data_IF_518268786691
#
_entry.id   IF_518268786691
#
_cell.length_a   1.000
_cell.length_b   1.000
_cell.length_c   1.000
_cell.angle_alpha   90.00
_cell.angle_beta   90.00
_cell.angle_gamma   90.00
#
_symmetry.space_group_name_H-M   'P 1'
#
loop_
_entity.id
_entity.type
_entity.pdbx_description
1 polymer ?
#
# COMPACT_ATOMS: atom_id res chain seq x y z
N UNK A 1 -9.98 7.82 -7.54
CA UNK A 1 -9.44 8.58 -6.40
C UNK A 1 -10.04 7.84 -5.23
N UNK A 2 -9.46 6.77 -4.38
CA UNK A 2 -10.22 5.96 -3.28
C UNK A 2 -10.39 6.86 -2.41
N UNK A 3 -11.72 6.57 -2.21
CA UNK A 3 -12.19 7.55 -0.85
C UNK A 3 -11.69 6.60 0.52
N UNK A 4 -11.50 7.44 1.49
CA UNK A 4 -11.62 6.80 2.81
C UNK A 4 -12.92 7.35 3.71
N UNK A 5 -13.81 7.13 3.93
CA UNK A 5 -14.40 7.72 5.11
C UNK A 5 -13.30 8.55 5.93
N UNK A 6 -13.83 10.04 6.09
CA UNK A 6 -13.17 10.80 7.29
C UNK A 6 -14.45 11.36 8.11
N UNK A 7 -14.48 10.80 9.16
CA UNK A 7 -15.36 11.18 10.34
C UNK A 7 -15.43 12.35 10.40
N UNK A 8 -14.20 12.96 10.61
CA UNK A 8 -14.33 14.84 11.09
C UNK A 8 -13.57 15.15 10.06
N UNK A 9 -13.38 16.08 9.62
CA UNK A 9 -12.71 17.16 8.70
C UNK A 9 -12.54 18.25 9.67
N UNK A 10 -10.95 18.73 10.09
CA UNK A 10 -10.93 20.12 10.57
C UNK A 10 -11.14 21.41 10.09
N UNK A 11 -12.09 22.17 10.41
CA UNK A 11 -12.21 23.51 10.03
C UNK A 11 -11.03 24.52 10.27
N UNK A 12 -10.40 23.89 11.31
CA UNK A 12 -9.52 24.97 12.20
C UNK A 12 -7.72 25.13 12.08
N UNK A 13 -7.39 23.96 10.84
CA UNK A 13 -6.05 23.75 11.29
C UNK A 13 -6.07 22.57 9.91
N UNK A 14 -4.61 21.98 9.49
CA UNK A 14 -4.35 21.00 8.81
C UNK A 14 -4.71 19.68 9.31
N UNK A 15 -5.24 18.42 9.44
CA UNK A 15 -5.61 17.67 9.86
C UNK A 15 -4.82 16.41 10.31
N UNK A 16 -4.69 16.59 11.42
CA UNK A 16 -3.83 15.59 12.23
C UNK A 16 -3.46 14.78 11.48
N UNK A 17 -2.33 14.32 10.90
CA UNK A 17 -2.10 13.07 10.35
C UNK A 17 -2.00 11.16 10.75
N UNK A 18 -2.55 11.53 12.43
CA UNK A 18 -2.41 10.71 13.64
C UNK A 18 -3.68 9.80 13.72
N UNK A 19 -4.83 11.05 13.31
CA UNK A 19 -6.08 10.60 13.81
C UNK A 19 -7.15 10.01 13.47
N UNK A 20 -7.00 9.14 13.22
CA UNK A 20 -8.75 8.15 12.97
C UNK A 20 -8.66 7.26 11.39
N UNK A 21 -7.18 7.75 10.47
CA UNK A 21 -7.42 6.73 9.35
C UNK A 21 -6.98 5.45 9.43
N UNK A 22 -7.84 4.80 9.10
CA UNK A 22 -7.70 2.80 8.51
C UNK A 22 -6.57 2.98 7.99
N UNK A 23 -5.22 2.43 7.92
CA UNK A 23 -4.68 1.99 6.98
C UNK A 23 -5.27 1.17 5.83
N UNK A 24 -5.04 1.68 4.53
CA UNK A 24 -5.08 1.15 3.19
C UNK A 24 -4.40 -0.23 3.31
N UNK A 25 -5.21 -1.18 2.54
CA UNK A 25 -4.85 -2.92 2.39
C UNK A 25 -4.54 -3.28 1.07
N UNK A 26 -3.92 -3.84 0.86
CA UNK A 26 -3.77 -5.10 -0.81
C UNK A 26 -4.35 -6.30 -0.45
N UNK A 27 -5.31 -6.30 -0.86
CA UNK A 27 -6.20 -7.73 -0.65
C UNK A 27 -5.73 -8.31 -1.89
N UNK A 28 -4.54 -9.47 -1.51
CA UNK A 28 -3.88 -10.19 -3.02
C UNK A 28 -4.53 -11.44 -3.53
N UNK A 29 -4.89 -11.72 -4.03
CA UNK A 29 -5.70 -13.29 -4.60
C UNK A 29 -5.15 -14.52 -5.45
N UNK A 30 -4.92 -15.44 -5.64
CA UNK A 30 -4.00 -16.46 -6.79
C UNK A 30 -5.40 -16.84 -6.95
N UNK A 31 -6.32 -16.94 -8.00
CA UNK A 31 -7.35 -17.79 -8.08
C UNK A 31 -8.35 -17.57 -8.03
N UNK A 32 -9.00 -16.58 -7.13
CA UNK A 32 -10.40 -16.07 -6.49
C UNK A 32 -10.43 -14.83 -7.64
N UNK A 33 -11.90 -14.80 -8.42
CA UNK A 33 -12.51 -13.90 -8.90
C UNK A 33 -12.43 -12.39 -8.11
N UNK A 34 -12.27 -11.34 -8.80
CA UNK A 34 -12.62 -9.91 -8.20
C UNK A 34 -13.78 -9.77 -7.45
N UNK A 35 -14.91 -10.51 -8.17
CA UNK A 35 -16.26 -10.47 -8.14
C UNK A 35 -16.67 -11.06 -6.19
N UNK A 36 -15.74 -12.30 -6.15
CA UNK A 36 -15.68 -12.91 -4.94
C UNK A 36 -15.32 -12.31 -3.95
N UNK A 37 -14.48 -11.60 -4.02
CA UNK A 37 -13.66 -10.93 -3.20
C UNK A 37 -14.02 -9.68 -2.47
N UNK A 38 -14.73 -9.21 -3.52
CA UNK A 38 -16.09 -7.95 -3.45
C UNK A 38 -17.00 -8.09 -2.40
N UNK A 39 -17.76 -9.27 -2.89
CA UNK A 39 -18.46 -10.28 -2.01
C UNK A 39 -18.64 -9.93 -0.81
N UNK A 40 -17.11 -10.76 -0.44
CA UNK A 40 -16.64 -11.30 0.94
C UNK A 40 -16.62 -9.67 1.85
N UNK A 41 -15.43 -8.43 1.04
CA UNK A 41 -15.60 -7.07 1.51
C UNK A 41 -16.79 -6.10 1.72
N UNK A 42 -17.61 -6.83 0.60
CA UNK A 42 -19.12 -5.88 1.30
C UNK A 42 -20.13 -6.30 2.60
N UNK A 43 -19.53 -7.54 2.51
CA UNK A 43 -20.42 -8.26 4.01
C UNK A 43 -19.63 -7.84 5.67
N UNK A 44 -18.29 -7.32 5.44
CA UNK A 44 -17.33 -6.82 6.49
C UNK A 44 -17.63 -5.28 6.82
N UNK A 45 -18.36 -4.77 5.96
CA UNK A 45 -18.86 -2.74 6.24
C UNK A 45 -18.28 -2.53 5.07
N UNK A 46 -18.32 -0.81 5.40
CA UNK A 46 -18.22 0.36 4.03
C UNK A 46 -16.73 0.33 3.87
N UNK A 47 -16.56 -0.35 2.57
CA UNK A 47 -15.23 -0.13 1.77
C UNK A 47 -15.45 -0.04 0.50
N UNK A 48 -14.07 0.81 -0.01
CA UNK A 48 -13.78 1.44 -1.06
C UNK A 48 -12.68 0.58 -1.63
N UNK A 49 -13.18 0.19 -3.23
CA UNK A 49 -12.46 -0.75 -3.53
C UNK A 49 -11.75 -0.88 -4.95
N UNK A 50 -10.42 -0.36 -5.23
CA UNK A 50 -9.75 -0.25 -6.63
C UNK A 50 -8.65 -1.65 -7.01
N UNK A 51 -9.18 -1.71 -8.35
CA UNK A 51 -8.25 -2.46 -9.06
C UNK A 51 -6.90 -1.65 -8.95
N UNK A 52 -5.41 -2.37 -8.36
CA UNK A 52 -4.31 -1.88 -8.34
C UNK A 52 -3.20 -2.49 -9.59
N UNK A 53 -3.36 -3.75 -9.32
CA UNK A 53 -2.48 -4.70 -10.73
C UNK A 53 -3.02 -6.09 -10.32
N UNK A 54 -3.09 -6.92 -11.35
CA UNK A 54 -3.39 -8.15 -11.91
C UNK A 54 -3.04 -8.79 -10.04
N UNK A 55 -3.79 -9.17 -9.63
CA UNK A 55 -4.22 -10.28 -8.45
C UNK A 55 -3.95 -9.20 -7.18
N UNK A 56 -4.05 -7.81 -7.19
CA UNK A 56 -4.32 -7.43 -5.74
C UNK A 56 -5.05 -6.18 -5.91
N UNK A 57 -5.52 -5.61 -5.30
CA UNK A 57 -7.06 -5.04 -5.10
C UNK A 57 -6.72 -3.87 -4.03
N UNK A 58 -6.38 -2.99 -4.17
CA UNK A 58 -6.80 -1.92 -3.26
C UNK A 58 -7.67 -1.74 -2.58
N UNK A 59 -7.86 -1.85 -0.82
CA UNK A 59 -8.70 -1.28 -0.28
C UNK A 59 -8.54 -0.63 0.64
N UNK A 60 -9.70 0.56 1.01
CA UNK A 60 -9.98 1.45 1.84
C UNK A 60 -11.30 1.04 3.16
N UNK A 61 -10.77 0.92 4.22
CA UNK A 61 -12.16 0.92 5.07
C UNK A 61 -12.70 2.30 5.87
N UNK A 62 -13.89 2.41 6.10
CA UNK A 62 -14.14 3.65 7.05
C UNK A 62 -13.74 3.47 8.27
N UNK A 63 -13.33 2.57 8.96
CA UNK A 63 -13.13 2.33 10.40
C UNK A 63 -12.12 0.96 10.40
N UNK A 64 -11.37 0.69 11.70
CA UNK A 64 -10.40 0.05 12.07
C UNK A 64 -10.77 -1.54 12.19
N UNK A 65 -12.40 -1.69 12.72
CA UNK A 65 -13.09 -2.67 12.95
C UNK A 65 -13.33 -3.59 11.62
N UNK A 66 -13.59 -2.57 10.68
CA UNK A 66 -13.73 -3.16 9.85
C UNK A 66 -12.31 -3.53 8.72
N UNK A 67 -11.40 -3.33 9.02
CA UNK A 67 -10.19 -3.44 8.56
C UNK A 67 -9.74 -4.78 9.39
N UNK A 68 -9.84 -5.00 10.60
CA UNK A 68 -10.08 -6.21 11.26
C UNK A 68 -10.46 -7.27 10.79
N UNK A 69 -12.13 -7.15 10.47
CA UNK A 69 -13.06 -8.18 9.93
C UNK A 69 -12.62 -8.59 8.99
N UNK A 70 -12.37 -7.50 7.65
CA UNK A 70 -11.21 -8.30 6.50
C UNK A 70 -10.38 -8.96 6.76
N UNK A 71 -9.09 -8.95 7.72
CA UNK A 71 -8.08 -9.74 7.69
C UNK A 71 -8.73 -11.05 8.52
N UNK A 72 -9.60 -10.95 9.27
CA UNK A 72 -10.24 -12.31 9.80
C UNK A 72 -11.22 -13.03 9.28
N UNK A 73 -11.69 -12.45 8.07
CA UNK A 73 -12.61 -12.81 6.95
C UNK A 73 -11.94 -13.99 6.06
N UNK A 74 -10.54 -13.41 5.81
CA UNK A 74 -9.48 -13.99 4.98
C UNK A 74 -8.37 -14.90 5.65
N UNK A 75 -8.45 -14.85 6.84
CA UNK A 75 -7.72 -15.41 7.81
C UNK A 75 -7.23 -17.20 7.59
N UNK A 76 -8.28 -18.02 7.09
CA UNK A 76 -8.79 -18.96 6.88
C UNK A 76 -8.54 -19.54 5.53
N UNK A 77 -8.46 -18.76 4.22
CA UNK A 77 -7.92 -19.10 2.79
C UNK A 77 -6.63 -18.26 2.10
N UNK A 78 -5.80 -19.00 2.35
CA UNK A 78 -4.69 -19.46 1.54
C UNK A 78 -4.40 -18.83 0.58
N UNK A 79 -5.50 -18.89 -0.63
CA UNK A 79 -5.35 -18.64 -1.50
C UNK A 79 -5.84 -16.59 -1.62
N UNK A 80 -6.22 -15.82 -0.75
CA UNK A 80 -6.34 -14.80 -0.50
C UNK A 80 -5.05 -14.39 0.67
N UNK A 81 -4.79 -12.91 0.58
CA UNK A 81 -3.40 -12.67 1.46
C UNK A 81 -3.85 -11.40 1.57
N UNK A 82 -3.94 -10.54 2.83
CA UNK A 82 -4.71 -9.47 3.19
C UNK A 82 -2.97 -9.05 3.94
N UNK A 83 -2.89 -7.68 2.88
CA UNK A 83 -1.43 -6.80 3.57
C UNK A 83 -1.34 -5.67 4.05
N UNK A 84 -1.02 -4.73 4.68
CA UNK A 84 -1.08 -3.38 4.52
C UNK A 84 -0.76 -2.44 3.26
N UNK A 85 -1.05 -2.06 2.83
CA UNK A 85 -0.76 -1.27 1.77
C UNK A 85 0.35 -0.08 2.15
N UNK A 86 1.65 -0.33 1.31
CA UNK A 86 2.68 0.80 1.55
C UNK A 86 3.34 1.08 -0.10
N UNK A 87 3.35 2.96 -0.53
CA UNK A 87 3.42 3.20 -1.67
C UNK A 87 5.27 2.74 -2.57
N UNK A 88 6.21 2.69 -1.06
CA UNK A 88 7.42 1.92 -1.23
C UNK A 88 7.41 0.08 -1.98
N UNK A 89 6.73 -0.08 -1.42
CA UNK A 89 6.44 -1.87 -1.66
C UNK A 89 5.86 -2.36 -2.55
N UNK A 90 4.61 -1.25 -3.42
CA UNK A 90 3.75 -1.28 -3.90
C UNK A 90 3.58 -1.00 -5.52
N UNK A 91 4.11 0.04 -4.99
CA UNK A 91 4.48 1.44 -6.52
C UNK A 91 5.13 0.77 -7.47
N UNK A 92 5.63 0.32 -8.67
CA UNK A 92 6.83 0.11 -9.12
C UNK A 92 7.30 0.98 -9.70
N UNK A 93 6.53 2.18 -10.17
CA UNK A 93 7.38 3.16 -10.49
C UNK A 93 8.29 4.18 -9.56
N UNK A 94 7.69 3.96 -8.39
CA UNK A 94 9.05 4.43 -6.83
C UNK A 94 10.06 3.07 -6.61
N UNK A 95 9.78 1.74 -6.68
CA UNK A 95 10.55 1.06 -6.85
C UNK A 95 11.99 1.41 -8.08
N UNK A 96 11.56 1.40 -9.61
CA UNK A 96 12.38 1.74 -10.49
C UNK A 96 13.57 3.34 -9.77
N UNK A 97 12.82 4.21 -9.09
CA UNK A 97 13.48 5.53 -8.87
C UNK A 97 14.23 4.92 -7.49
N UNK A 98 14.22 4.10 -6.76
CA UNK A 98 15.22 3.78 -5.71
C UNK A 98 16.51 2.86 -6.37
N UNK A 99 16.15 2.40 -7.58
CA UNK A 99 17.30 1.23 -7.75
C UNK A 99 18.13 2.15 -8.75
N UNK A 100 17.64 3.64 -9.17
CA UNK A 100 18.28 4.25 -10.20
C UNK A 100 18.74 5.56 -9.41
N UNK A 101 18.30 5.69 -8.26
CA UNK A 101 19.12 6.66 -7.34
C UNK A 101 20.62 5.74 -6.72
N UNK A 102 19.99 4.27 -6.57
CA UNK A 102 20.67 3.31 -5.84
C UNK A 102 22.07 3.11 -6.80
N UNK A 103 21.88 3.32 -8.36
CA UNK A 103 23.05 3.19 -9.34
C UNK A 103 23.57 4.42 -9.59
N UNK A 104 22.78 5.48 -9.07
CA UNK A 104 23.60 6.53 -9.42
C UNK A 104 24.66 7.04 -8.89
N UNK A 105 24.42 7.08 -7.27
CA UNK A 105 25.02 6.66 -6.10
C UNK A 105 26.05 5.92 -6.03
N UNK A 106 26.37 4.53 -6.35
CA UNK A 106 26.89 3.91 -6.96
C UNK A 106 28.36 4.32 -7.65
N UNK A 107 27.69 4.80 -9.15
CA UNK A 107 28.33 5.59 -9.98
C UNK A 107 29.47 6.73 -9.31
N UNK A 108 28.39 8.02 -8.92
CA UNK A 108 29.35 8.63 -8.37
C UNK A 108 30.47 8.40 -7.04
N UNK A 109 30.12 7.37 -5.77
CA UNK A 109 31.18 7.06 -5.51
C UNK A 109 32.60 5.94 -5.66
N UNK A 110 32.04 5.44 -7.21
CA UNK A 110 33.34 5.02 -7.73
C UNK A 110 33.91 5.52 -8.78
N UNK A 111 33.53 7.22 -9.01
CA UNK A 111 33.81 7.68 -9.56
C UNK A 111 34.89 8.96 -8.75
N UNK A 112 34.60 8.96 -7.40
CA UNK A 112 35.75 9.98 -6.38
C UNK A 112 36.16 8.85 -5.66
N UNK A 113 35.99 7.47 -5.98
CA UNK A 113 37.39 6.67 -5.39
C UNK A 113 38.48 6.35 -6.02
N UNK A 114 38.13 6.34 -7.58
CA UNK A 114 38.93 6.12 -8.12
C UNK A 114 39.68 8.05 -8.76
N UNK A 115 39.57 8.97 -8.50
CA UNK A 115 39.92 10.02 -8.74
C UNK A 115 40.75 10.48 -7.31
N UNK A 116 40.49 10.16 -6.26
CA UNK A 116 41.56 9.72 -5.00
C UNK A 116 42.76 8.86 -4.99
N UNK A 117 42.05 8.01 -5.76
CA UNK A 117 43.22 6.35 -5.78
C UNK A 117 44.98 6.74 -6.52
N UNK A 118 44.76 8.25 -7.27
CA UNK A 118 46.19 8.76 -7.84
C UNK A 118 47.09 8.94 -6.83
N UNK A 119 46.19 10.12 -5.23
CA UNK A 119 47.52 10.50 -4.23
C UNK A 119 48.07 9.76 -3.60
N UNK A 120 48.31 8.25 -3.65
CA UNK A 120 48.94 7.50 -2.16
C UNK A 120 49.62 6.79 -3.07
#
# INVERSE_FOLDING_TARGET
MIRAQCHHVSLHGPDTVSEARPPWMCVRSTGRSEGEIRGVLARCGVVDVRYLFPGCLLVATGNFTCARDIVDAFDEDPAVRVLKYSRLKHDPGMRKWLWAGAFLGLAMSAGCALQLAPML
#
